data_IF_878090741059
#
_entry.id   IF_878090741059
#
_cell.length_a   1.000
_cell.length_b   1.000
_cell.length_c   1.000
_cell.angle_alpha   90.00
_cell.angle_beta   90.00
_cell.angle_gamma   90.00
#
_symmetry.space_group_name_H-M   'P 1'
#
loop_
_entity.id
_entity.type
_entity.pdbx_description
1 polymer ?
#
# COMPACT_ATOMS: atom_id res chain seq x y z
N UNK A 1 -6.60 4.20 -18.44
CA UNK A 1 -6.97 3.85 -17.79
C UNK A 1 -8.05 2.98 -17.21
N UNK A 2 -8.26 2.62 -17.02
CA UNK A 2 -8.72 2.15 -16.33
C UNK A 2 -8.57 1.68 -15.44
N UNK A 3 -8.78 1.62 -15.01
CA UNK A 3 -8.50 1.70 -13.78
C UNK A 3 -9.43 1.47 -12.69
N UNK A 4 -10.79 1.78 -13.99
CA UNK A 4 -11.83 1.28 -12.93
C UNK A 4 -12.34 0.07 -12.91
N UNK A 5 -11.49 -1.00 -12.99
CA UNK A 5 -11.74 -2.28 -13.59
C UNK A 5 -12.30 -2.37 -11.49
N UNK A 6 -11.68 -2.49 -10.39
CA UNK A 6 -11.90 -2.91 -9.36
C UNK A 6 -12.52 -2.15 -8.48
N UNK A 7 -13.16 -2.17 -7.60
CA UNK A 7 -14.41 -1.56 -6.53
C UNK A 7 -13.22 -0.91 -5.40
N UNK A 8 -13.45 0.15 -5.42
CA UNK A 8 -12.51 1.09 -4.79
C UNK A 8 -13.13 0.95 -2.82
N UNK A 9 -14.72 0.92 -2.62
CA UNK A 9 -14.62 0.36 -1.39
C UNK A 9 -14.49 -0.71 -0.59
N UNK A 10 -14.69 -1.48 -1.69
CA UNK A 10 -14.10 -3.24 -1.54
C UNK A 10 -12.88 -3.06 -1.01
N UNK A 11 -11.78 -2.60 -2.02
CA UNK A 11 -10.97 -2.70 -1.84
C UNK A 11 -10.01 -1.51 -0.77
N UNK A 12 -10.91 -0.09 -0.26
CA UNK A 12 -10.28 0.24 1.29
C UNK A 12 -10.68 -0.79 2.48
N UNK A 13 -11.88 -1.59 1.88
CA UNK A 13 -12.21 -2.51 3.05
C UNK A 13 -11.47 -3.03 3.47
N UNK A 14 -10.68 -4.18 2.78
CA UNK A 14 -9.33 -5.02 2.83
C UNK A 14 -8.73 -4.63 3.64
N UNK A 15 -8.05 -2.93 3.19
CA UNK A 15 -7.09 -2.36 3.49
C UNK A 15 -7.50 -2.04 5.10
N UNK A 16 -8.75 -1.94 5.31
CA UNK A 16 -8.82 -1.80 6.79
C UNK A 16 -9.25 -2.96 7.60
N UNK A 17 -9.20 -3.94 7.48
CA UNK A 17 -9.36 -5.25 7.69
C UNK A 17 -7.70 -5.66 8.28
N UNK A 18 -6.81 -4.78 6.86
CA UNK A 18 -5.28 -5.62 6.82
C UNK A 18 -5.07 -4.54 8.72
N UNK A 19 -4.98 -3.55 8.58
CA UNK A 19 -5.00 -2.73 9.44
C UNK A 19 -5.59 -3.01 11.16
N UNK A 20 -6.75 -3.65 10.85
CA UNK A 20 -7.30 -4.19 12.50
C UNK A 20 -6.60 -5.74 12.89
N UNK A 21 -6.17 -6.30 11.96
CA UNK A 21 -5.41 -7.76 11.89
C UNK A 21 -3.79 -7.50 12.13
N UNK A 22 -3.08 -5.75 11.99
CA UNK A 22 -1.89 -5.55 12.28
C UNK A 22 -0.72 -5.79 11.49
N UNK A 23 -1.36 -6.04 10.48
CA UNK A 23 -0.59 -6.17 8.67
C UNK A 23 -0.82 -4.95 8.03
N UNK A 24 -0.86 -3.81 8.41
CA UNK A 24 -0.69 -2.67 7.62
C UNK A 24 0.60 -1.98 7.97
N UNK A 25 1.34 -1.49 7.18
CA UNK A 25 2.33 -0.84 7.38
C UNK A 25 1.91 0.34 6.67
N UNK A 26 2.02 1.85 7.57
CA UNK A 26 1.41 3.20 7.36
C UNK A 26 1.77 4.01 7.23
N UNK A 27 2.28 4.65 6.65
CA UNK A 27 3.09 5.70 5.96
C UNK A 27 4.26 5.64 5.25
N UNK A 28 4.78 6.59 4.45
CA UNK A 28 6.30 6.55 3.62
C UNK A 28 7.47 6.10 4.37
N UNK A 29 7.15 6.34 5.64
CA UNK A 29 8.78 6.41 6.47
C UNK A 29 8.67 4.85 7.10
N UNK A 30 7.50 4.75 7.71
CA UNK A 30 7.59 3.04 8.09
C UNK A 30 7.36 2.12 6.53
N UNK A 31 7.08 2.94 5.86
CA UNK A 31 7.00 1.62 4.82
C UNK A 31 8.66 1.36 4.60
N UNK A 32 9.40 2.49 4.01
CA UNK A 32 10.71 2.08 3.62
C UNK A 32 11.50 1.62 4.56
N UNK A 33 10.96 1.75 6.31
CA UNK A 33 12.05 1.15 7.12
C UNK A 33 11.90 -0.33 6.59
N UNK A 34 10.48 -0.79 6.98
CA UNK A 34 10.65 -2.27 6.89
C UNK A 34 10.48 -2.80 5.73
N UNK A 35 10.97 -2.05 4.18
CA UNK A 35 11.19 -2.73 3.39
C UNK A 35 12.85 -2.81 3.03
N UNK A 36 13.57 -1.90 3.82
CA UNK A 36 14.97 -2.03 4.00
C UNK A 36 15.40 -3.51 4.61
N UNK A 37 14.49 -3.36 6.08
CA UNK A 37 14.43 -4.26 7.19
C UNK A 37 14.39 -5.86 6.71
N UNK A 38 12.93 -6.02 6.22
CA UNK A 38 12.97 -6.97 5.35
C UNK A 38 14.32 -7.60 3.88
N UNK A 39 14.87 -6.26 3.84
CA UNK A 39 15.51 -7.10 2.47
C UNK A 39 16.73 -7.30 3.42
N UNK A 40 17.60 -6.75 4.56
CA UNK A 40 18.40 -6.98 4.85
C UNK A 40 18.17 -8.74 5.64
N UNK A 41 17.12 -9.00 6.17
CA UNK A 41 17.06 -9.77 7.04
C UNK A 41 16.55 -11.31 6.11
N UNK A 42 16.03 -11.02 5.46
CA UNK A 42 16.13 -12.38 4.52
C UNK A 42 16.57 -11.89 2.89
N UNK A 43 16.93 -11.25 2.22
CA UNK A 43 18.10 -10.97 0.78
C UNK A 43 16.83 -10.46 -0.13
N UNK A 44 15.59 -10.53 0.34
CA UNK A 44 14.29 -9.80 -0.91
C UNK A 44 12.90 -9.89 -0.32
N UNK A 45 12.50 -9.03 -0.13
CA UNK A 45 10.96 -8.49 -0.10
C UNK A 45 9.96 -8.99 -0.99
N UNK A 46 8.93 -9.88 -0.54
CA UNK A 46 7.96 -10.76 -1.48
C UNK A 46 6.43 -10.56 -0.44
N UNK A 47 5.56 -11.03 -1.31
CA UNK A 47 3.89 -10.41 -0.73
C UNK A 47 4.03 -9.51 -0.08
N UNK A 48 4.48 -8.53 -0.11
CA UNK A 48 3.81 -7.00 0.05
C UNK A 48 3.60 -6.30 -1.21
N UNK A 49 2.39 -5.87 -1.07
CA UNK A 49 2.37 -4.79 -2.21
C UNK A 49 1.56 -3.25 -1.39
N UNK A 50 2.27 -2.39 -1.91
CA UNK A 50 2.00 -0.85 -1.65
C UNK A 50 0.86 -0.12 -2.52
N UNK A 51 0.13 0.83 -1.70
CA UNK A 51 -1.14 1.35 -1.98
C UNK A 51 -0.88 2.31 -1.44
N UNK A 52 -0.96 3.22 -2.89
CA UNK A 52 -0.42 4.70 -2.82
C UNK A 52 -1.44 5.68 -2.85
N UNK A 53 -1.74 6.55 -2.45
CA UNK A 53 -3.32 7.72 -2.91
C UNK A 53 -2.99 8.46 -3.78
N UNK A 54 -4.15 8.87 -4.04
CA UNK A 54 -4.11 9.66 -5.77
C UNK A 54 -3.55 10.64 -5.83
N UNK A 55 -3.65 11.51 -4.27
CA UNK A 55 -2.95 13.41 -4.59
C UNK A 55 -2.05 13.39 -3.48
N UNK A 56 -1.05 12.34 -3.79
CA UNK A 56 0.31 12.43 -2.81
C UNK A 56 1.15 13.37 -3.89
N UNK A 57 1.85 14.43 -2.48
CA UNK A 57 2.91 15.27 -3.22
C UNK A 57 4.09 14.37 -4.14
N UNK A 58 4.47 15.52 -5.17
CA UNK A 58 5.36 14.65 -6.14
C UNK A 58 6.79 13.89 -6.04
N UNK A 59 6.73 14.82 -4.75
CA UNK A 59 8.11 14.48 -4.25
C UNK A 59 7.66 13.23 -3.11
N UNK A 60 6.27 13.02 -2.68
CA UNK A 60 6.83 11.82 -1.93
C UNK A 60 5.94 10.41 -3.07
N UNK A 61 5.56 10.71 -3.88
CA UNK A 61 5.30 10.18 -5.17
C UNK A 61 6.50 9.32 -5.65
N UNK A 62 7.68 10.18 -5.52
CA UNK A 62 8.85 9.48 -6.26
C UNK A 62 9.37 8.98 -5.36
N UNK A 63 9.40 9.12 -4.38
CA UNK A 63 10.14 8.35 -3.00
C UNK A 63 10.03 7.23 -3.07
N UNK A 64 8.29 7.34 -2.46
CA UNK A 64 7.70 5.85 -2.76
C UNK A 64 7.70 4.69 -3.81
N UNK A 65 7.69 5.08 -4.94
CA UNK A 65 8.08 4.69 -5.78
C UNK A 65 9.46 4.20 -6.17
N UNK A 66 10.27 5.05 -6.01
CA UNK A 66 12.03 4.32 -6.23
C UNK A 66 12.36 3.50 -5.41
N UNK A 67 11.48 3.45 -3.90
CA UNK A 67 11.76 2.69 -2.64
C UNK A 67 11.12 1.01 -3.63
N UNK A 68 10.20 1.61 -4.01
CA UNK A 68 9.43 -0.36 -3.79
C UNK A 68 10.07 -0.55 -5.76
N UNK A 69 10.49 -0.31 -6.40
CA UNK A 69 11.53 -0.43 -7.47
C UNK A 69 12.77 -1.10 -6.83
N UNK A 70 13.12 -0.10 -6.11
CA UNK A 70 14.52 -0.71 -6.09
C UNK A 70 14.66 -1.95 -5.83
N UNK A 71 13.32 -2.60 -4.42
CA UNK A 71 13.26 -3.53 -3.56
C UNK A 71 12.25 -4.51 -4.25
N UNK A 72 11.85 -4.25 -5.33
CA UNK A 72 10.89 -4.97 -6.46
C UNK A 72 9.63 -5.29 -5.83
N UNK A 73 8.86 -4.62 -5.12
CA UNK A 73 7.45 -4.25 -4.95
C UNK A 73 6.80 -3.26 -5.52
N UNK A 74 5.22 -4.28 -5.54
CA UNK A 74 4.60 -3.81 -6.44
C UNK A 74 3.90 -2.32 -6.16
N UNK A 75 3.82 -1.57 -6.43
CA UNK A 75 2.78 -0.10 -6.10
C UNK A 75 1.94 -0.24 -6.93
N UNK A 76 0.53 0.32 -6.25
CA UNK A 76 -0.54 0.61 -6.96
C UNK A 76 -1.06 2.24 -6.72
N UNK A 77 -0.87 2.45 -7.22
CA UNK A 77 -1.72 4.12 -7.33
C UNK A 77 -3.28 4.03 -7.62
N UNK A 78 -4.14 4.71 -6.18
CA UNK A 78 -5.87 4.48 -6.53
C UNK A 78 -6.37 5.56 -6.52
N UNK A 79 -7.42 5.89 -6.93
CA UNK A 79 -8.61 6.69 -7.01
C UNK A 79 -8.47 7.63 -5.93
N UNK A 80 -8.69 6.71 -4.62
CA UNK A 80 -8.98 7.61 -3.54
C UNK A 80 -7.81 8.74 -2.62
N UNK A 81 -7.74 9.59 -2.53
CA UNK A 81 -6.74 10.72 -1.72
C UNK A 81 -6.33 10.34 -0.84
N UNK A 82 -5.24 11.00 -0.08
CA UNK A 82 -5.13 10.82 1.40
C UNK A 82 -6.39 10.95 2.12
N UNK A 83 -7.26 11.45 1.70
CA UNK A 83 -7.73 11.70 3.29
C UNK A 83 -8.76 10.29 3.21
N UNK A 84 -9.45 9.80 2.13
CA UNK A 84 -10.22 8.55 2.19
C UNK A 84 -9.55 7.10 2.62
N UNK A 85 -8.17 7.27 2.40
CA UNK A 85 -7.04 6.44 2.11
C UNK A 85 -6.85 6.16 4.13
N UNK A 86 -6.30 7.47 4.55
CA UNK A 86 -6.99 7.39 6.01
C UNK A 86 -7.66 7.17 6.82
N UNK A 87 -9.06 8.07 6.04
CA UNK A 87 -10.01 7.16 7.03
C UNK A 87 -10.20 5.69 7.18
N UNK A 88 -10.05 4.71 6.03
CA UNK A 88 -10.04 3.29 5.68
C UNK A 88 -9.12 2.74 6.73
N UNK A 89 -7.90 3.87 7.49
CA UNK A 89 -6.59 3.26 8.28
C UNK A 89 -7.06 3.74 9.50
N UNK A 90 -8.31 4.39 9.46
CA UNK A 90 -8.22 5.30 11.37
C UNK A 90 -7.60 6.58 11.39
N UNK A 91 -7.21 6.66 10.44
CA UNK A 91 -6.18 8.17 10.69
C UNK A 91 -6.94 9.14 9.93
N UNK A 92 -6.23 10.81 9.91
CA UNK A 92 -6.74 11.64 9.04
C UNK A 92 -6.36 11.91 7.66
N UNK A 93 -5.27 11.50 7.64
CA UNK A 93 -4.72 11.19 5.98
C UNK A 93 -3.42 10.29 5.93
N UNK A 94 -3.19 9.96 4.91
CA UNK A 94 -2.25 8.72 4.60
C UNK A 94 -2.02 8.83 3.23
N UNK A 95 -0.73 8.80 2.56
CA UNK A 95 -0.18 8.96 1.28
C UNK A 95 0.28 7.53 0.80
N UNK A 96 -0.01 6.68 1.83
CA UNK A 96 0.58 5.20 1.37
C UNK A 96 0.66 3.98 2.48
N UNK A 97 0.09 2.76 1.97
CA UNK A 97 0.12 1.78 3.24
C UNK A 97 0.68 0.97 2.50
N UNK A 98 1.35 0.39 3.12
CA UNK A 98 2.26 -1.40 2.74
C UNK A 98 1.00 -2.53 3.21
N UNK A 99 0.99 -3.30 2.67
CA UNK A 99 -0.05 -4.81 2.99
C UNK A 99 1.65 -5.45 2.93
N UNK A 100 1.38 -6.33 4.22
CA UNK A 100 2.80 -6.93 4.69
C UNK A 100 2.53 -8.56 4.61
N UNK A 101 1.56 -9.40 4.23
CA UNK A 101 0.60 -10.62 5.10
C UNK A 101 0.34 -11.13 3.65
N UNK A 102 0.87 -12.72 3.61
CA UNK A 102 0.59 -12.99 2.37
C UNK A 102 -1.18 -13.15 2.22
N UNK A 103 -1.84 -13.69 3.11
CA UNK A 103 -3.03 -13.85 3.06
C UNK A 103 -4.00 -12.42 2.35
N UNK A 104 -3.49 -11.49 2.89
CA UNK A 104 -3.92 -10.03 2.35
C UNK A 104 -3.69 -9.31 1.15
N UNK A 105 -1.95 -9.68 1.18
CA UNK A 105 -1.29 -9.82 -0.07
C UNK A 105 -2.59 -10.24 -1.27
N UNK A 106 -3.07 -11.26 -1.18
CA UNK A 106 -3.62 -12.09 -2.11
C UNK A 106 -5.05 -11.81 -2.24
N UNK A 107 -5.38 -10.83 -1.25
CA UNK A 107 -7.12 -10.49 -0.84
C UNK A 107 -6.98 -9.17 -2.02
N UNK A 108 -5.81 -8.34 -1.41
CA UNK A 108 -5.71 -6.79 -2.48
C UNK A 108 -5.40 -7.16 -3.65
N UNK A 109 -4.49 -8.65 -3.95
CA UNK A 109 -4.60 -8.20 -5.48
C UNK A 109 -5.25 -8.88 -6.14
N UNK A 110 -6.94 -9.71 -5.89
CA UNK A 110 -7.66 -9.97 -6.28
C UNK A 110 -8.65 -8.61 -6.45
N UNK A 111 -9.05 -8.39 -5.76
CA UNK A 111 -9.44 -6.71 -5.34
C UNK A 111 -9.03 -6.16 -6.84
N UNK A 112 -8.03 -5.80 -6.87
CA UNK A 112 -7.61 -5.32 -8.26
C UNK A 112 -7.18 -5.89 -9.50
N UNK A 113 -7.41 -7.28 -9.55
CA UNK A 113 -7.17 -8.01 -10.60
C UNK A 113 -8.73 -8.23 -11.32
N UNK A 114 -10.13 -7.69 -10.75
CA UNK A 114 -11.01 -8.26 -11.50
C UNK A 114 -11.82 -7.16 -12.04
#
# INVERSE_FOLDING_TARGET
MEFNMYDEKKLLGVIGLCRGAGKAIVGVPMICEHLRNTHEKRGEVKDVIVIEASDTSENTHKKINDKCAYYGVEIVRIAAGCEELGHALGKSAVAAVAIADKGFFAAVKKQLSC
#
